data_IF_250187558927
#
_entry.id   IF_250187558927
#
_cell.length_a   1.000
_cell.length_b   1.000
_cell.length_c   1.000
_cell.angle_alpha   90.00
_cell.angle_beta   90.00
_cell.angle_gamma   90.00
#
_symmetry.space_group_name_H-M   'P 1'
#
loop_
_entity.id
_entity.type
_entity.pdbx_description
1 polymer ?
#
# COMPACT_ATOMS: atom_id res chain seq x y z
N UNK A 1 24.07 32.40 12.98
CA UNK A 1 22.48 32.80 12.28
C UNK A 1 21.88 32.21 11.61
N UNK A 2 22.32 32.48 10.29
CA UNK A 2 21.74 32.24 8.91
C UNK A 2 21.65 31.03 8.71
N UNK A 3 22.67 29.91 8.67
CA UNK A 3 23.03 28.23 8.57
C UNK A 3 22.29 27.86 9.89
N UNK A 4 22.01 28.26 10.88
CA UNK A 4 20.55 27.74 11.22
C UNK A 4 19.00 27.74 11.31
N UNK A 5 18.94 29.07 10.61
CA UNK A 5 17.41 29.03 10.25
C UNK A 5 17.12 28.47 8.89
N UNK A 6 18.25 28.26 8.11
CA UNK A 6 17.98 27.23 7.07
C UNK A 6 17.73 25.89 7.63
N UNK A 7 18.69 25.54 8.44
CA UNK A 7 18.49 24.42 8.84
C UNK A 7 17.29 23.73 9.73
N UNK A 8 16.48 24.74 9.84
CA UNK A 8 15.59 24.73 10.94
C UNK A 8 14.11 24.71 9.91
N UNK A 9 14.84 25.36 8.83
CA UNK A 9 13.41 25.46 7.63
C UNK A 9 13.48 24.32 6.77
N UNK A 10 14.67 23.10 6.89
CA UNK A 10 14.73 21.85 6.19
C UNK A 10 13.92 21.09 6.79
N UNK A 11 14.12 21.29 8.58
CA UNK A 11 13.42 20.17 9.69
C UNK A 11 11.92 20.52 9.08
N UNK A 12 11.33 21.77 8.98
CA UNK A 12 10.07 21.75 9.15
C UNK A 12 9.45 21.14 7.99
N UNK A 13 10.12 21.32 6.71
CA UNK A 13 9.68 21.46 5.51
C UNK A 13 9.79 19.50 5.28
N UNK A 14 10.84 19.13 6.19
CA UNK A 14 10.98 17.40 6.12
C UNK A 14 9.65 16.76 6.94
N UNK A 15 9.49 17.58 7.83
CA UNK A 15 8.08 16.95 8.56
C UNK A 15 6.98 17.44 8.16
N UNK A 16 6.76 17.87 7.24
CA UNK A 16 5.49 18.46 6.13
C UNK A 16 5.33 17.50 5.45
N UNK A 17 6.46 17.15 4.81
CA UNK A 17 6.56 15.44 3.85
C UNK A 17 6.77 14.69 4.82
N UNK A 18 6.88 14.21 5.82
CA UNK A 18 6.25 12.80 6.52
C UNK A 18 5.05 13.01 6.67
N UNK A 19 4.75 14.21 7.23
CA UNK A 19 2.87 13.91 7.75
C UNK A 19 1.64 13.72 6.32
N UNK A 20 2.41 14.15 4.86
CA UNK A 20 2.05 14.30 3.99
C UNK A 20 2.61 12.62 3.65
N UNK A 21 3.28 11.88 3.90
CA UNK A 21 3.34 10.55 3.42
C UNK A 21 3.05 9.27 4.54
N UNK A 22 2.60 9.81 5.29
CA UNK A 22 1.81 9.18 6.52
C UNK A 22 0.12 9.21 5.97
N UNK A 23 -0.48 10.25 5.60
CA UNK A 23 -1.47 10.38 5.08
C UNK A 23 -1.61 9.39 3.82
N UNK A 24 -1.08 9.79 3.02
CA UNK A 24 -0.70 9.04 1.45
C UNK A 24 -0.62 7.18 1.98
N UNK A 25 0.32 6.76 2.77
CA UNK A 25 -0.11 5.25 3.80
C UNK A 25 -1.40 5.13 4.44
N UNK A 26 -2.09 6.04 5.10
CA UNK A 26 -3.22 5.64 5.63
C UNK A 26 -3.71 5.37 4.76
N UNK A 27 -4.04 6.08 3.45
CA UNK A 27 -5.03 6.38 2.16
C UNK A 27 -4.96 5.22 1.69
N UNK A 28 -3.43 4.80 1.34
CA UNK A 28 -3.39 2.90 1.26
C UNK A 28 -4.06 2.13 1.86
N UNK A 29 -3.54 2.20 3.13
CA UNK A 29 -4.13 1.10 3.77
C UNK A 29 -5.70 0.62 3.77
N UNK A 30 -6.39 2.19 3.33
CA UNK A 30 -7.87 2.11 3.15
C UNK A 30 -7.77 1.46 1.87
N UNK A 31 -7.04 1.82 0.48
CA UNK A 31 -7.41 1.05 -0.58
C UNK A 31 -6.99 -0.38 -0.53
N UNK A 32 -5.99 -1.01 0.24
CA UNK A 32 -5.82 -2.29 1.10
C UNK A 32 -7.19 -3.09 1.26
N UNK A 33 -7.78 -2.52 2.30
CA UNK A 33 -8.84 -2.96 3.15
C UNK A 33 -9.84 -3.32 2.30
N UNK A 34 -10.48 -2.14 1.48
CA UNK A 34 -11.31 -2.61 0.18
C UNK A 34 -11.05 -3.24 -1.18
N UNK A 35 -9.93 -3.81 -1.18
CA UNK A 35 -9.28 -4.76 -2.04
C UNK A 35 -9.77 -6.04 -1.29
N UNK A 36 -9.60 -6.03 0.22
CA UNK A 36 -9.76 -7.11 0.76
C UNK A 36 -11.46 -7.66 0.62
N UNK A 37 -11.46 -6.39 0.91
CA UNK A 37 -13.73 -6.61 1.33
C UNK A 37 -13.94 -6.83 -0.50
N UNK A 38 -13.37 -6.54 -1.41
CA UNK A 38 -13.84 -7.16 -2.72
C UNK A 38 -13.67 -8.35 -3.11
N UNK A 39 -12.14 -8.84 -2.67
CA UNK A 39 -11.78 -10.29 -2.94
C UNK A 39 -12.89 -11.38 -2.38
N UNK A 40 -12.86 -10.56 -0.90
CA UNK A 40 -14.21 -11.60 -0.17
C UNK A 40 -15.27 -11.56 -0.59
N UNK A 41 -15.76 -10.87 -1.33
CA UNK A 41 -17.10 -10.36 -2.10
C UNK A 41 -16.86 -11.60 -2.89
N UNK A 42 -16.11 -10.97 -3.81
CA UNK A 42 -16.06 -11.84 -5.16
C UNK A 42 -16.20 -13.38 -4.92
N UNK A 43 -15.21 -13.99 -3.47
CA UNK A 43 -15.04 -15.30 -3.42
C UNK A 43 -16.23 -15.83 -2.73
N UNK A 44 -17.41 -14.98 -2.32
CA UNK A 44 -18.72 -15.40 -2.04
C UNK A 44 -19.54 -15.38 -3.38
N UNK A 45 -19.31 -14.39 -3.92
CA UNK A 45 -20.21 -14.64 -5.42
C UNK A 45 -19.78 -16.14 -6.12
N UNK A 46 -17.89 -16.45 -5.99
CA UNK A 46 -17.39 -18.09 -7.09
C UNK A 46 -18.50 -19.04 -6.24
N UNK A 47 -18.84 -18.50 -4.79
CA UNK A 47 -19.44 -19.60 -3.85
C UNK A 47 -20.84 -20.88 -4.58
N UNK A 48 -21.51 -19.00 -4.65
CA UNK A 48 -23.29 -18.67 -5.10
C UNK A 48 -22.88 -19.94 -6.60
N UNK A 49 -21.88 -19.00 -7.33
CA UNK A 49 -21.82 -19.55 -8.86
C UNK A 49 -21.92 -21.15 -9.08
N UNK A 50 -20.80 -21.68 -7.56
CA UNK A 50 -20.59 -22.98 -8.04
C UNK A 50 -22.03 -24.06 -7.87
N UNK A 51 -22.84 -23.45 -6.65
CA UNK A 51 -24.21 -23.75 -6.19
C UNK A 51 -24.83 -24.46 -7.42
N UNK A 52 -24.98 -22.62 -8.05
CA UNK A 52 -26.06 -23.07 -9.50
C UNK A 52 -25.41 -23.92 -10.04
N UNK A 53 -23.95 -24.00 -10.15
CA UNK A 53 -23.26 -24.93 -11.42
C UNK A 53 -23.65 -26.30 -10.93
N UNK A 54 -23.62 -26.57 -9.40
CA UNK A 54 -23.92 -28.03 -9.16
C UNK A 54 -25.84 -27.90 -9.38
N UNK A 55 -26.39 -27.43 -9.33
CA UNK A 55 -27.86 -27.79 -9.19
C UNK A 55 -27.75 -27.93 -11.05
N UNK A 56 -27.48 -26.90 -11.57
CA UNK A 56 -27.43 -27.17 -13.55
C UNK A 56 -27.54 -28.55 -13.69
N UNK A 57 -25.81 -29.05 -13.58
CA UNK A 57 -25.57 -30.22 -13.50
C UNK A 57 -26.54 -31.45 -13.46
N UNK A 58 -27.65 -31.58 -12.03
CA UNK A 58 -27.92 -32.18 -10.94
C UNK A 58 -29.58 -32.13 -12.40
N UNK A 59 -29.80 -31.46 -12.43
CA UNK A 59 -30.99 -31.10 -13.87
C UNK A 59 -31.09 -31.40 -15.34
N UNK A 60 -29.53 -31.15 -15.39
CA UNK A 60 -29.02 -31.92 -16.88
C UNK A 60 -29.18 -33.53 -16.60
N UNK A 61 -28.66 -34.05 -15.36
CA UNK A 61 -29.25 -35.41 -15.23
C UNK A 61 -30.00 -36.08 -15.42
N UNK A 62 -31.42 -35.12 -14.94
CA UNK A 62 -32.89 -35.53 -14.51
C UNK A 62 -33.11 -35.18 -16.29
N UNK A 63 -32.63 -34.35 -16.85
CA UNK A 63 -33.00 -34.44 -18.17
C UNK A 63 -33.02 -35.62 -19.28
N UNK A 64 -31.29 -36.08 -18.71
CA UNK A 64 -30.91 -37.01 -19.63
C UNK A 64 -31.50 -38.58 -19.13
N UNK A 65 -31.88 -38.53 -18.08
CA UNK A 65 -33.01 -39.84 -17.55
C UNK A 65 -34.04 -40.00 -18.14
N UNK A 66 -34.73 -38.85 -17.88
CA UNK A 66 -35.88 -38.37 -18.87
C UNK A 66 -36.20 -39.04 -20.45
N UNK A 67 -34.66 -37.91 -21.25
CA UNK A 67 -34.54 -38.20 -22.44
C UNK A 67 -34.57 -40.00 -23.22
N UNK A 68 -33.44 -40.75 -21.82
CA UNK A 68 -33.80 -42.06 -21.94
C UNK A 68 -34.70 -42.53 -21.34
N UNK A 69 -35.76 -42.54 -20.82
CA UNK A 69 -37.24 -43.22 -20.84
C UNK A 69 -38.23 -42.76 -21.84
N UNK A 70 -38.07 -41.45 -22.26
CA UNK A 70 -38.57 -41.19 -23.80
C UNK A 70 -38.49 -42.23 -24.77
N UNK A 71 -37.10 -42.53 -25.13
CA UNK A 71 -36.16 -43.62 -26.38
C UNK A 71 -36.54 -44.85 -25.93
N UNK A 72 -36.77 -45.19 -24.58
CA UNK A 72 -37.53 -46.33 -24.20
C UNK A 72 -38.89 -46.71 -25.07
N UNK A 73 -39.85 -45.77 -24.66
CA UNK A 73 -40.94 -45.73 -25.11
C UNK A 73 -41.19 -45.46 -26.18
N UNK A 74 -40.73 -44.76 -27.17
CA UNK A 74 -40.16 -44.74 -28.51
C UNK A 74 -40.15 -46.28 -29.22
N UNK A 75 -39.20 -47.15 -28.62
CA UNK A 75 -38.87 -48.29 -28.96
C UNK A 75 -40.10 -49.29 -28.86
N UNK A 76 -40.74 -48.94 -27.46
CA UNK A 76 -41.84 -49.61 -27.26
C UNK A 76 -43.37 -49.15 -27.85
N UNK A 77 -43.42 -47.87 -28.46
CA UNK A 77 -44.37 -47.85 -29.20
C UNK A 77 -43.88 -47.93 -30.89
N UNK A 78 -43.18 -48.40 -31.63
CA UNK A 78 -42.62 -48.86 -32.85
C UNK A 78 -42.82 -49.71 -32.83
N UNK A 79 -42.30 -50.54 -31.71
CA UNK A 79 -42.98 -52.62 -31.63
C UNK A 79 -44.31 -52.56 -31.72
N UNK A 80 -45.03 -51.56 -30.91
CA UNK A 80 -46.42 -51.99 -30.84
C UNK A 80 -46.70 -51.58 -32.38
N UNK A 81 -46.96 -50.43 -32.90
CA UNK A 81 -47.11 -50.26 -34.40
C UNK A 81 -46.86 -51.27 -35.25
N UNK A 82 -45.55 -51.98 -35.33
CA UNK A 82 -45.17 -52.95 -35.97
C UNK A 82 -46.28 -54.20 -35.61
N UNK A 83 -46.36 -54.63 -34.76
CA UNK A 83 -47.24 -56.01 -34.08
C UNK A 83 -49.06 -55.18 -34.79
N UNK A 84 -49.44 -54.19 -34.61
CA UNK A 84 -50.53 -53.60 -35.17
C UNK A 84 -50.73 -53.49 -36.82
N UNK A 85 -49.60 -53.52 -37.01
CA UNK A 85 -49.32 -53.51 -39.17
C UNK A 85 -49.59 -54.92 -39.31
N UNK A 86 -48.92 -55.69 -38.46
CA UNK A 86 -49.06 -57.44 -39.19
C UNK A 86 -49.88 -57.57 -38.77
N UNK A 87 -50.98 -57.59 -37.61
CA UNK A 87 -52.22 -58.01 -37.25
C UNK A 87 -53.56 -57.28 -38.04
N UNK A 88 -53.17 -55.91 -38.27
CA UNK A 88 -54.09 -55.60 -39.99
C UNK A 88 -53.53 -56.27 -41.19
N UNK A 89 -52.81 -56.75 -41.38
CA UNK A 89 -52.46 -57.30 -42.54
C UNK A 89 -52.88 -58.86 -42.50
N UNK A 90 -53.43 -59.38 -41.70
CA UNK A 90 -53.56 -60.37 -41.20
C UNK A 90 -55.24 -60.79 -41.71
N UNK A 91 -56.04 -59.42 -41.18
CA UNK A 91 -57.21 -59.53 -41.56
C UNK A 91 -57.67 -59.22 -43.04
N UNK A 92 -56.79 -59.05 -43.61
CA UNK A 92 -56.96 -58.74 -45.13
C UNK A 92 -57.62 -57.60 -45.31
N UNK A 93 -58.80 -57.61 -46.46
CA UNK A 93 -59.57 -56.19 -46.65
C UNK A 93 -60.06 -55.64 -45.34
N UNK A 94 -60.16 -55.75 -44.37
CA UNK A 94 -61.07 -55.60 -43.63
C UNK A 94 -59.73 -54.82 -42.56
N UNK A 95 -58.85 -54.76 -42.38
CA UNK A 95 -57.55 -54.03 -41.78
C UNK A 95 -57.06 -52.88 -42.43
N UNK A 96 -57.29 -52.53 -44.15
CA UNK A 96 -56.71 -51.52 -44.56
C UNK A 96 -56.75 -50.34 -43.67
N UNK A 97 -57.47 -49.76 -43.08
CA UNK A 97 -58.08 -48.55 -42.40
C UNK A 97 -56.81 -48.57 -41.09
N UNK A 98 -56.81 -49.54 -40.02
CA UNK A 98 -55.71 -50.08 -39.25
C UNK A 98 -54.33 -49.96 -39.44
N UNK A 99 -53.69 -50.52 -40.85
CA UNK A 99 -53.03 -50.76 -41.21
C UNK A 99 -51.99 -49.41 -41.72
N UNK A 100 -53.05 -48.66 -42.01
CA UNK A 100 -52.57 -46.88 -41.97
C UNK A 100 -52.09 -46.21 -40.71
N UNK A 101 -53.17 -46.48 -40.36
CA UNK A 101 -52.81 -45.79 -38.79
C UNK A 101 -51.84 -46.47 -38.04
N UNK A 102 -51.25 -47.81 -38.19
CA UNK A 102 -50.34 -48.28 -37.62
C UNK A 102 -49.25 -47.57 -38.31
N UNK A 103 -48.84 -47.61 -39.38
CA UNK A 103 -47.85 -47.19 -40.23
C UNK A 103 -47.49 -45.61 -39.76
N UNK A 104 -48.48 -45.18 -39.25
CA UNK A 104 -48.14 -43.72 -39.16
C UNK A 104 -47.71 -43.53 -37.67
N UNK A 105 -48.21 -44.51 -36.88
CA UNK A 105 -47.83 -44.05 -35.51
C UNK A 105 -46.37 -44.86 -35.68
N UNK A 106 -45.83 -45.75 -36.45
CA UNK A 106 -44.27 -45.87 -36.85
C UNK A 106 -43.41 -45.42 -37.58
N UNK A 107 -44.07 -44.42 -37.87
CA UNK A 107 -43.09 -43.35 -38.63
C UNK A 107 -43.07 -41.95 -37.49
N UNK A 108 -43.92 -41.80 -36.65
CA UNK A 108 -44.20 -41.05 -35.37
C UNK A 108 -43.08 -41.30 -34.54
N UNK A 109 -43.14 -42.74 -33.76
CA UNK A 109 -42.25 -43.51 -32.97
C UNK A 109 -40.76 -42.97 -33.32
N UNK A 110 -40.62 -43.39 -35.17
CA UNK A 110 -39.04 -43.20 -35.78
C UNK A 110 -38.61 -41.86 -35.29
N UNK A 111 -39.48 -41.01 -35.64
CA UNK A 111 -39.44 -39.34 -35.54
C UNK A 111 -39.09 -38.77 -33.95
N UNK A 112 -40.17 -39.43 -33.60
CA UNK A 112 -39.62 -39.06 -31.64
C UNK A 112 -38.14 -39.89 -31.04
N UNK A 113 -37.98 -40.73 -31.72
CA UNK A 113 -37.01 -41.33 -31.28
C UNK A 113 -35.25 -40.78 -31.95
N UNK A 114 -35.70 -39.73 -33.05
CA UNK A 114 -34.35 -39.40 -34.04
C UNK A 114 -34.39 -38.24 -32.94
N UNK A 115 -35.54 -37.41 -32.86
CA UNK A 115 -35.48 -36.42 -31.74
C UNK A 115 -34.86 -36.13 -30.25
N UNK A 116 -35.46 -37.59 -29.79
CA UNK A 116 -34.78 -37.78 -28.22
C UNK A 116 -33.43 -38.06 -28.44
N UNK A 117 -32.78 -38.53 -29.61
CA UNK A 117 -31.27 -38.91 -29.25
C UNK A 117 -30.50 -37.27 -30.13
N UNK A 118 -31.44 -36.44 -31.04
CA UNK A 118 -30.73 -34.84 -30.34
C UNK A 118 -30.73 -34.56 -28.77
N UNK A 119 -32.09 -34.55 -28.38
CA UNK A 119 -31.62 -34.17 -27.48
C UNK A 119 -30.93 -34.48 -26.37
N UNK A 120 -30.14 -36.11 -26.47
CA UNK A 120 -29.06 -36.41 -25.24
C UNK A 120 -28.10 -35.67 -25.85
N UNK A 121 -27.77 -35.29 -27.35
CA UNK A 121 -26.25 -34.90 -27.49
C UNK A 121 -26.34 -33.44 -27.38
N UNK A 122 -27.32 -32.97 -27.02
CA UNK A 122 -27.72 -31.39 -26.93
C UNK A 122 -27.61 -31.12 -24.98
N UNK A 123 -28.13 -32.79 -24.81
CA UNK A 123 -27.97 -32.62 -22.95
C UNK A 123 -26.33 -32.77 -22.91
N UNK A 124 -25.77 -33.49 -23.32
CA UNK A 124 -24.99 -34.61 -23.03
C UNK A 124 -22.80 -33.08 -23.25
N UNK A 125 -23.71 -32.01 -24.10
CA UNK A 125 -23.18 -30.98 -24.62
C UNK A 125 -23.02 -29.68 -23.39
N UNK A 126 -24.25 -29.76 -23.16
CA UNK A 126 -24.82 -29.41 -21.78
C UNK A 126 -23.95 -29.88 -20.30
N UNK A 127 -23.83 -30.80 -20.02
CA UNK A 127 -22.73 -31.40 -19.28
C UNK A 127 -21.26 -31.19 -19.07
N UNK A 128 -21.14 -31.05 -20.75
CA UNK A 128 -19.64 -30.92 -20.90
C UNK A 128 -19.32 -29.22 -20.25
N UNK A 129 -20.22 -28.51 -21.13
CA UNK A 129 -19.92 -26.94 -20.49
C UNK A 129 -19.93 -26.93 -19.15
N UNK A 130 -21.00 -27.09 -18.26
CA UNK A 130 -21.04 -27.70 -16.76
C UNK A 130 -20.05 -27.70 -16.04
N UNK A 131 -19.32 -28.56 -16.40
CA UNK A 131 -18.02 -28.92 -16.09
C UNK A 131 -16.85 -28.43 -16.59
N UNK A 132 -16.94 -27.89 -17.09
CA UNK A 132 -15.68 -26.31 -17.65
C UNK A 132 -16.18 -25.22 -17.07
N UNK A 133 -17.41 -25.60 -16.65
CA UNK A 133 -17.43 -23.76 -16.06
C UNK A 133 -17.08 -24.22 -14.87
N UNK A 134 -17.45 -24.94 -13.92
CA UNK A 134 -17.52 -25.84 -12.73
C UNK A 134 -15.79 -25.80 -12.54
N UNK A 135 -15.00 -26.00 -13.60
CA UNK A 135 -13.43 -25.72 -13.10
C UNK A 135 -13.28 -24.61 -13.27
N UNK A 136 -13.35 -23.62 -13.75
CA UNK A 136 -12.94 -22.24 -14.06
C UNK A 136 -13.19 -21.55 -12.79
N UNK A 137 -14.88 -22.00 -12.18
CA UNK A 137 -15.34 -20.85 -10.84
C UNK A 137 -14.11 -21.45 -9.72
N UNK A 138 -13.95 -22.46 -10.12
CA UNK A 138 -12.75 -23.21 -8.72
C UNK A 138 -11.58 -22.75 -8.86
N UNK A 139 -10.93 -22.40 -10.39
CA UNK A 139 -9.97 -22.25 -10.64
C UNK A 139 -9.84 -20.42 -9.90
N UNK A 140 -11.03 -19.79 -10.36
CA UNK A 140 -11.15 -18.71 -9.97
C UNK A 140 -11.24 -18.21 -8.12
N UNK A 141 -11.83 -19.21 -8.04
CA UNK A 141 -12.20 -18.90 -6.39
C UNK A 141 -10.58 -19.71 -5.65
N UNK A 142 -9.87 -20.21 -6.00
CA UNK A 142 -8.62 -20.11 -5.61
C UNK A 142 -7.28 -19.20 -5.63
N UNK A 143 -7.45 -18.58 -6.96
CA UNK A 143 -6.99 -17.08 -7.47
C UNK A 143 -7.07 -16.28 -6.55
N UNK A 144 -8.43 -15.86 -5.82
CA UNK A 144 -8.70 -14.90 -5.22
C UNK A 144 -8.38 -15.48 -3.73
N UNK A 145 -8.65 -16.23 -3.18
CA UNK A 145 -7.90 -16.64 -2.18
C UNK A 145 -6.58 -16.30 -2.11
N UNK A 146 -6.11 -16.77 -3.38
CA UNK A 146 -4.47 -16.37 -3.07
C UNK A 146 -3.92 -14.57 -2.94
N UNK A 147 -4.89 -14.30 -3.38
CA UNK A 147 -4.72 -12.54 -4.17
C UNK A 147 -5.41 -11.96 -2.18
N UNK A 148 -6.39 -12.77 -1.11
CA UNK A 148 -6.55 -12.03 0.03
C UNK A 148 -5.14 -12.42 0.69
N UNK A 149 -4.23 -13.72 0.39
CA UNK A 149 -3.17 -13.68 1.51
C UNK A 149 -1.74 -12.64 1.05
N UNK A 150 -1.97 -12.43 -0.23
CA UNK A 150 -1.14 -11.37 -0.72
C UNK A 150 -1.99 -9.61 -0.30
N UNK A 151 -2.95 -9.51 -0.27
CA UNK A 151 -3.56 -8.20 0.12
C UNK A 151 -2.72 -7.91 2.16
N UNK A 152 -3.22 -8.98 2.42
CA UNK A 152 -3.12 -9.19 3.85
C UNK A 152 -1.32 -8.96 4.68
N UNK A 153 -0.36 -9.31 3.45
CA UNK A 153 1.41 -9.21 3.79
C UNK A 153 1.27 -8.00 3.35
N UNK A 154 0.69 -7.17 2.70
CA UNK A 154 0.37 -5.55 1.98
C UNK A 154 0.51 -5.26 3.66
N UNK A 155 -0.97 -5.04 3.93
CA UNK A 155 -1.24 -5.14 4.69
C UNK A 155 -0.26 -4.56 6.21
N UNK A 156 0.76 -5.49 6.03
CA UNK A 156 1.79 -5.47 7.10
C UNK A 156 2.81 -5.07 6.75
N UNK A 157 3.25 -5.01 5.84
CA UNK A 157 4.25 -3.79 5.03
C UNK A 157 4.17 -2.49 5.17
N UNK A 158 2.10 -2.12 4.78
CA UNK A 158 1.85 -0.68 5.19
C UNK A 158 1.90 -0.42 6.63
N UNK A 159 1.95 -1.72 7.49
CA UNK A 159 1.87 -0.73 9.01
C UNK A 159 3.44 -0.92 9.51
N UNK A 160 4.36 -1.41 8.83
CA UNK A 160 5.34 -1.48 9.53
C UNK A 160 6.15 -0.36 8.63
N UNK A 161 6.43 0.44 7.78
CA UNK A 161 6.46 1.68 7.06
C UNK A 161 5.26 2.80 7.84
N UNK A 162 3.96 2.46 8.60
CA UNK A 162 3.74 3.56 9.31
C UNK A 162 4.54 3.93 10.56
N UNK A 163 4.49 2.25 11.34
CA UNK A 163 5.84 2.73 12.38
C UNK A 163 6.86 3.51 11.97
N UNK A 164 7.95 3.14 11.20
CA UNK A 164 9.11 3.57 10.29
C UNK A 164 8.77 5.01 10.42
N UNK A 165 7.93 5.50 9.95
CA UNK A 165 7.41 6.83 9.91
C UNK A 165 7.07 7.83 11.10
N UNK A 166 6.89 7.13 12.06
CA UNK A 166 6.21 7.63 13.25
C UNK A 166 7.46 7.63 13.97
N UNK A 167 8.61 6.97 13.80
CA UNK A 167 9.78 6.96 14.38
C UNK A 167 10.83 8.16 13.25
N UNK A 168 10.95 8.39 12.64
CA UNK A 168 11.40 9.56 11.72
C UNK A 168 10.47 10.93 11.99
N UNK A 169 9.58 10.80 12.51
CA UNK A 169 8.78 12.22 12.58
C UNK A 169 9.19 12.56 14.17
N UNK A 170 9.33 11.05 15.35
CA UNK A 170 9.85 11.63 16.24
C UNK A 170 11.50 12.46 16.30
N UNK A 171 12.13 11.71 15.43
CA UNK A 171 13.68 11.87 15.27
C UNK A 171 13.63 13.43 14.73
N UNK A 172 13.17 14.16 13.91
CA UNK A 172 12.70 15.01 13.28
C UNK A 172 12.78 16.31 14.51
N UNK A 173 11.74 15.71 15.10
CA UNK A 173 11.38 16.70 16.23
C UNK A 173 12.47 16.44 17.27
N UNK A 174 12.97 15.92 17.11
CA UNK A 174 14.38 15.84 18.41
C UNK A 174 15.71 16.77 17.85
N UNK A 175 15.67 16.20 16.14
CA UNK A 175 16.48 17.64 15.47
C UNK A 175 16.35 18.69 15.66
N UNK A 176 14.86 19.18 15.31
CA UNK A 176 14.63 20.53 16.00
C UNK A 176 14.63 21.16 16.90
N UNK A 177 14.69 20.30 17.82
CA UNK A 177 15.10 20.75 19.20
C UNK A 177 16.39 20.87 19.44
N UNK A 178 17.20 20.11 19.12
CA UNK A 178 19.12 20.33 19.04
C UNK A 178 19.48 21.20 18.41
N UNK A 179 18.62 22.08 17.44
CA UNK A 179 19.21 22.78 16.63
C UNK A 179 18.34 24.24 17.10
N UNK A 180 17.66 24.11 18.02
CA UNK A 180 17.15 25.27 18.93
C UNK A 180 18.38 25.85 20.03
N UNK A 181 18.76 24.80 20.48
CA UNK A 181 19.86 24.71 21.64
C UNK A 181 21.35 25.11 20.78
N UNK A 182 21.49 24.29 19.45
CA UNK A 182 22.41 25.12 18.80
C UNK A 182 22.57 26.53 18.56
N UNK A 183 21.35 27.50 18.07
CA UNK A 183 20.62 28.38 18.16
C UNK A 183 21.30 29.35 19.55
N UNK A 184 20.49 28.96 20.42
CA UNK A 184 21.21 29.73 21.68
C UNK A 184 22.66 30.00 21.76
N UNK A 185 23.22 28.01 21.89
CA UNK A 185 24.44 28.22 22.46
C UNK A 185 25.65 29.54 21.52
N UNK A 186 25.29 29.62 20.15
CA UNK A 186 25.83 30.31 19.26
C UNK A 186 25.96 31.67 19.32
N UNK A 187 24.48 32.41 20.04
CA UNK A 187 24.07 33.42 20.31
C UNK A 187 24.67 34.17 21.85
N UNK A 188 24.95 33.03 22.42
CA UNK A 188 25.48 33.38 23.52
C UNK A 188 27.21 33.20 23.31
N UNK A 189 27.96 32.45 22.44
CA UNK A 189 29.49 32.35 22.24
C UNK A 189 29.29 33.97 21.77
N UNK A 190 28.32 34.58 20.41
CA UNK A 190 28.92 35.80 20.11
C UNK A 190 28.84 36.61 21.29
N UNK A 191 28.21 36.91 21.87
CA UNK A 191 27.83 37.75 22.96
C UNK A 191 28.68 37.81 23.66
N UNK A 192 30.12 36.78 24.25
CA UNK A 192 30.78 36.02 24.57
C UNK A 192 31.60 37.05 23.93
N UNK A 193 32.34 36.80 22.60
CA UNK A 193 32.94 37.48 22.00
C UNK A 193 33.05 38.83 21.83
N UNK A 194 31.94 39.61 21.94
CA UNK A 194 32.03 40.86 22.00
C UNK A 194 32.38 41.75 23.26
N UNK A 195 32.06 40.67 24.36
CA UNK A 195 32.86 41.12 25.56
C UNK A 195 34.29 40.89 25.36
N UNK A 196 34.52 40.37 24.80
CA UNK A 196 36.35 39.58 24.89
C UNK A 196 36.91 40.76 23.77
N UNK A 197 35.89 40.89 22.64
CA UNK A 197 36.65 42.45 21.78
C UNK A 197 36.94 43.67 23.42
N UNK A 198 35.90 44.20 23.62
CA UNK A 198 35.41 45.12 24.48
C UNK A 198 36.46 45.16 25.92
N UNK A 199 36.52 44.61 26.37
CA UNK A 199 38.33 44.04 27.17
C UNK A 199 38.90 44.24 26.57
N UNK A 200 39.65 43.56 25.29
CA UNK A 200 40.77 43.72 24.73
C UNK A 200 41.13 45.46 24.34
N UNK A 201 40.25 46.00 23.85
CA UNK A 201 39.75 47.26 23.60
C UNK A 201 40.19 48.02 25.02
N UNK A 202 39.75 47.83 25.87
CA UNK A 202 39.82 48.63 27.40
C UNK A 202 41.13 48.47 27.98
N UNK A 203 41.86 47.18 27.84
CA UNK A 203 42.84 46.93 28.09
C UNK A 203 44.14 47.44 27.40
N UNK A 204 44.04 47.59 25.93
CA UNK A 204 44.85 48.46 25.09
C UNK A 204 44.77 49.83 25.53
N UNK A 205 43.66 50.26 25.97
CA UNK A 205 44.14 51.72 26.45
C UNK A 205 44.87 51.79 27.33
N UNK A 206 44.59 51.19 28.99
CA UNK A 206 45.03 50.95 30.42
C UNK A 206 46.34 50.77 29.67
N UNK A 207 47.08 49.82 28.59
CA UNK A 207 48.76 50.10 28.49
C UNK A 207 48.92 50.99 27.84
N UNK A 208 48.14 51.83 27.02
CA UNK A 208 48.62 53.23 26.35
C UNK A 208 48.95 54.44 27.50
N UNK A 209 47.96 54.05 28.38
CA UNK A 209 47.98 55.41 29.68
C UNK A 209 48.92 54.59 30.69
N UNK A 210 49.02 54.08 30.82
CA UNK A 210 50.16 53.28 31.66
C UNK A 210 51.85 53.38 31.76
N UNK A 211 52.09 53.56 29.72
CA UNK A 211 53.05 53.32 28.87
C UNK A 211 53.57 55.19 29.17
N UNK A 212 52.12 55.83 29.03
CA UNK A 212 52.34 57.56 29.24
C UNK A 212 52.58 57.67 30.42
N UNK A 213 52.23 56.96 31.56
CA UNK A 213 52.54 57.94 32.54
C UNK A 213 54.19 56.81 33.30
N UNK A 214 54.51 55.94 32.29
CA UNK A 214 55.60 55.26 32.73
C UNK A 214 56.54 56.18 31.70
N UNK A 215 56.51 57.01 30.85
CA UNK A 215 57.26 58.33 30.49
C UNK A 215 57.16 59.67 31.10
N UNK A 216 56.23 60.05 31.66
CA UNK A 216 56.38 60.58 32.60
C UNK A 216 56.99 60.84 33.59
N UNK A 217 57.33 59.53 34.16
CA UNK A 217 57.56 59.35 35.87
C UNK A 217 59.93 59.08 35.57
N UNK A 218 59.87 58.40 34.43
CA UNK A 218 61.07 58.82 33.30
C UNK A 218 61.60 59.95 33.87
N UNK A 219 61.06 61.10 33.19
CA UNK A 219 61.59 62.54 32.88
C UNK A 219 61.37 63.10 34.39
N UNK A 220 60.73 62.84 35.23
CA UNK A 220 60.03 63.10 36.70
C UNK A 220 61.69 62.59 37.43
N UNK A 221 62.24 61.81 36.88
CA UNK A 221 63.28 60.88 37.80
C UNK A 221 64.64 61.61 37.31
N UNK A 222 64.67 62.20 35.86
CA UNK A 222 65.61 62.97 35.25
C UNK A 222 65.68 63.87 35.94
N UNK A 223 64.53 64.81 36.18
CA UNK A 223 64.42 66.40 36.86
C UNK A 223 64.83 65.98 38.34
N UNK A 224 64.58 65.32 39.17
CA UNK A 224 64.72 65.12 40.41
C UNK A 224 66.34 64.57 40.88
N UNK A 225 67.12 63.80 39.75
CA UNK A 225 68.49 63.56 39.62
C UNK A 225 69.12 64.34 39.42
N UNK A 226 68.48 65.51 38.55
CA UNK A 226 69.46 66.92 38.23
C UNK A 226 69.27 67.80 39.56
N UNK A 227 68.18 68.05 39.76
CA UNK A 227 67.67 69.00 41.08
C UNK A 227 68.81 67.94 42.68
N UNK A 228 69.44 66.95 42.42
CA UNK A 228 69.91 66.31 43.75
C UNK A 228 71.28 66.71 43.34
N UNK A 229 71.67 66.66 42.01
CA UNK A 229 73.34 66.98 41.57
C UNK A 229 73.50 68.62 41.76
N UNK A 230 72.39 69.47 41.48
CA UNK A 230 72.26 71.00 41.39
C UNK A 230 72.43 71.08 42.90
N UNK A 231 71.78 70.55 44.24
CA UNK A 231 71.94 70.57 45.93
C UNK A 231 73.22 69.87 46.09
N UNK A 232 73.82 69.09 45.87
CA UNK A 232 75.24 68.65 46.16
C UNK A 232 76.12 69.68 45.62
N UNK A 233 75.78 69.99 44.56
CA UNK A 233 76.94 71.29 44.14
C UNK A 233 76.58 72.90 45.49
N UNK A 234 75.22 72.55 45.58
CA UNK A 234 75.36 74.20 46.10
C UNK A 234 76.00 73.30 47.71
N UNK A 235 75.73 72.26 48.34
CA UNK A 235 76.30 71.80 49.52
C UNK A 235 77.92 71.71 49.64
N UNK A 236 78.73 71.66 48.45
CA UNK A 236 79.82 71.75 48.04
C UNK A 236 80.10 73.30 48.04
N UNK A 237 80.04 74.04 47.51
CA UNK A 237 80.03 75.43 47.67
C UNK A 237 80.13 76.07 48.95
N UNK A 238 78.60 75.64 49.95
CA UNK A 238 78.94 75.95 51.47
C UNK A 238 80.00 75.16 52.26
N UNK A 239 80.05 74.60 52.34
CA UNK A 239 81.53 73.62 52.67
C UNK A 239 82.53 73.62 52.48
N UNK A 240 83.14 74.82 51.37
CA UNK A 240 84.21 75.53 50.97
C UNK A 240 84.34 76.90 51.14
N UNK A 241 83.14 77.49 51.66
CA UNK A 241 83.33 78.97 52.30
C UNK A 241 83.70 78.98 53.90
#
# INVERSE_FOLDING_TARGET
>A
MKKISDLQLVVKSDTELLSTLTNKIAENRENVEHMIEGISSASNNYQKASDNVETLAERARQINKTVDTIDKVTIQTNMLAVNGFIEAARAGEYGKGFAVVANDIRNLANESGENAEQIKELVNAIQYQVNLVASDIAESAKVAAGEVVKARDTTKLVEEVTQILDELIKRFDEIGRELEQIGSAVEESSKAIEQINAAAEESASAIEEAAKGADEQARGVEELARAIEEIAAVADELQSA
#
